data_IF_334019124135
#
_entry.id   IF_334019124135
#
_cell.length_a   1.000
_cell.length_b   1.000
_cell.length_c   1.000
_cell.angle_alpha   90.00
_cell.angle_beta   90.00
_cell.angle_gamma   90.00
#
_symmetry.space_group_name_H-M   'P 1'
#
loop_
_entity.id
_entity.type
_entity.pdbx_description
1 polymer ?
#
# COMPACT_ATOMS: atom_id res chain seq x y z
N UNK A 1 -21.95 -13.56 -0.55
CA UNK A 1 -20.60 -13.76 -1.93
C UNK A 1 -21.03 -12.60 -2.84
N UNK A 2 -23.20 -12.70 -2.86
CA UNK A 2 -23.56 -11.85 -3.99
C UNK A 2 -23.78 -10.63 -4.08
N UNK A 3 -23.51 -10.26 -2.50
CA UNK A 3 -23.84 -8.14 -2.63
C UNK A 3 -22.54 -7.65 -3.00
N UNK A 4 -21.25 -8.63 -3.03
CA UNK A 4 -20.05 -7.61 -3.48
C UNK A 4 -19.70 -7.17 -4.82
N UNK A 5 -20.50 -8.33 -5.57
CA UNK A 5 -20.37 -8.46 -6.73
C UNK A 5 -21.52 -7.55 -7.38
N UNK A 6 -22.48 -7.19 -7.30
CA UNK A 6 -23.68 -6.26 -6.97
C UNK A 6 -22.83 -4.77 -7.44
N UNK A 7 -22.03 -4.77 -6.16
CA UNK A 7 -21.69 -3.12 -6.14
C UNK A 7 -20.26 -3.03 -7.22
N UNK A 8 -19.51 -4.07 -7.61
CA UNK A 8 -18.84 -3.65 -8.27
C UNK A 8 -19.47 -3.38 -9.74
N UNK A 9 -20.38 -3.68 -10.24
CA UNK A 9 -21.07 -3.16 -11.23
C UNK A 9 -21.52 -1.72 -11.49
N UNK A 10 -22.30 -1.33 -10.12
CA UNK A 10 -22.54 0.30 -10.00
C UNK A 10 -21.72 1.30 -10.14
N UNK A 11 -20.38 0.99 -10.18
CA UNK A 11 -19.41 2.03 -10.02
C UNK A 11 -18.89 1.30 -11.29
N UNK A 12 -18.49 0.60 -12.27
CA UNK A 12 -18.45 0.64 -13.75
C UNK A 12 -19.36 1.53 -14.65
N UNK A 13 -20.52 1.83 -13.94
CA UNK A 13 -21.77 1.98 -15.05
C UNK A 13 -21.46 3.37 -14.92
N UNK A 14 -21.06 4.59 -14.68
CA UNK A 14 -21.24 5.95 -15.21
C UNK A 14 -19.67 6.41 -14.41
N UNK A 15 -19.08 7.11 -15.57
CA UNK A 15 -17.85 7.80 -15.56
C UNK A 15 -17.64 8.95 -14.69
N UNK A 16 -18.70 9.45 -15.17
CA UNK A 16 -18.76 11.23 -14.57
C UNK A 16 -18.98 11.15 -13.43
N UNK A 17 -20.13 10.33 -12.27
CA UNK A 17 -19.83 10.18 -11.02
C UNK A 17 -18.70 9.24 -10.49
N UNK A 18 -17.87 8.54 -10.85
CA UNK A 18 -16.33 8.50 -10.60
C UNK A 18 -15.80 9.17 -9.91
N UNK A 19 -15.99 10.25 -11.34
CA UNK A 19 -14.88 11.61 -11.38
C UNK A 19 -15.44 12.67 -10.33
N UNK A 20 -16.97 12.89 -10.29
CA UNK A 20 -17.25 13.56 -8.98
C UNK A 20 -17.16 13.04 -7.57
N UNK A 21 -17.03 11.97 -7.65
CA UNK A 21 -16.60 11.25 -6.40
C UNK A 21 -15.26 11.47 -5.70
N UNK A 22 -14.38 10.93 -6.81
CA UNK A 22 -12.96 11.27 -6.33
C UNK A 22 -12.38 12.81 -6.73
N UNK A 23 -13.35 13.80 -6.66
CA UNK A 23 -13.22 15.29 -6.72
C UNK A 23 -13.34 15.66 -5.36
N UNK A 24 -14.53 14.98 -5.20
CA UNK A 24 -15.14 15.43 -3.56
C UNK A 24 -14.17 14.51 -2.40
N UNK A 25 -13.56 13.25 -2.57
CA UNK A 25 -12.52 12.72 -1.94
C UNK A 25 -11.51 13.78 -1.83
N UNK A 26 -10.71 14.00 -2.61
CA UNK A 26 -9.62 14.68 -2.87
C UNK A 26 -9.79 16.16 -2.00
N UNK A 27 -10.92 16.48 -2.12
CA UNK A 27 -11.20 18.05 -1.54
C UNK A 27 -11.62 17.67 0.20
N UNK A 28 -12.00 16.09 0.51
CA UNK A 28 -12.61 16.23 2.03
C UNK A 28 -10.85 15.76 2.67
N UNK A 29 -10.51 14.83 1.73
CA UNK A 29 -8.93 14.36 2.33
C UNK A 29 -7.96 15.89 2.67
N UNK A 30 -8.08 16.73 1.54
CA UNK A 30 -7.30 18.04 1.60
C UNK A 30 -7.24 18.80 3.44
N UNK A 31 -9.14 19.28 3.24
CA UNK A 31 -9.59 19.94 4.56
C UNK A 31 -9.06 18.91 5.71
N UNK A 32 -9.85 17.71 5.67
CA UNK A 32 -9.36 16.90 7.40
C UNK A 32 -8.25 16.43 7.40
N UNK A 33 -7.46 16.68 6.43
CA UNK A 33 -6.09 16.19 6.57
C UNK A 33 -4.33 16.77 6.25
N UNK A 34 -4.81 18.02 6.25
CA UNK A 34 -4.03 19.18 6.18
C UNK A 34 -2.61 18.99 5.93
N UNK A 35 -1.97 18.35 7.33
CA UNK A 35 -0.32 18.19 7.19
C UNK A 35 -0.04 16.72 6.42
N UNK A 36 -1.19 16.06 5.69
CA UNK A 36 -0.78 14.72 4.79
C UNK A 36 -0.18 15.63 3.19
N UNK A 37 0.60 14.62 3.03
CA UNK A 37 1.15 14.78 1.43
C UNK A 37 0.15 14.10 0.66
N UNK A 38 -0.02 14.76 -0.31
CA UNK A 38 -1.51 14.33 -1.46
C UNK A 38 -0.97 15.64 -2.49
N UNK A 39 -0.48 14.70 -3.42
CA UNK A 39 -0.31 14.68 -4.94
C UNK A 39 -1.65 14.44 -6.10
N UNK A 40 -1.75 15.46 -7.02
CA UNK A 40 -2.64 15.52 -7.48
C UNK A 40 -2.36 15.52 -8.96
N UNK A 41 -2.72 14.73 -9.91
CA UNK A 41 -2.21 14.51 -11.50
C UNK A 41 -0.96 14.22 -11.20
N UNK A 42 -0.11 13.80 -10.40
CA UNK A 42 1.07 13.08 -9.72
C UNK A 42 2.14 12.12 -11.24
N UNK A 43 2.77 12.10 -11.90
CA UNK A 43 3.07 11.07 -13.14
C UNK A 43 3.76 10.00 -12.19
N UNK A 44 3.21 8.79 -12.53
CA UNK A 44 3.60 7.67 -12.14
C UNK A 44 5.21 7.20 -12.74
N UNK A 45 5.50 7.80 -13.24
CA UNK A 45 7.08 7.73 -13.74
C UNK A 45 8.17 8.03 -12.98
N UNK A 46 7.64 8.92 -12.16
CA UNK A 46 8.40 9.32 -10.55
C UNK A 46 8.24 8.31 -9.58
N UNK A 47 7.51 7.62 -9.79
CA UNK A 47 7.01 6.08 -8.30
C UNK A 47 7.03 5.20 -8.73
N UNK A 48 7.95 5.01 -10.05
CA UNK A 48 7.71 2.88 -10.47
C UNK A 48 9.12 3.13 -10.95
N UNK A 49 9.52 1.95 -10.38
CA UNK A 49 11.06 1.57 -11.42
C UNK A 49 11.14 1.49 -12.41
N UNK A 50 10.53 1.34 -13.65
CA UNK A 50 10.25 1.46 -14.99
C UNK A 50 10.38 2.92 -15.46
N UNK A 51 9.80 3.93 -14.24
CA UNK A 51 10.18 5.39 -14.87
C UNK A 51 9.35 5.71 -15.97
N UNK A 52 8.52 4.73 -16.00
CA UNK A 52 7.19 4.96 -17.10
C UNK A 52 6.03 5.40 -16.68
N UNK A 53 4.85 5.95 -17.15
CA UNK A 53 3.31 5.89 -16.58
C UNK A 53 2.91 7.56 -16.53
N UNK A 54 2.34 7.74 -17.13
CA UNK A 54 1.19 8.94 -17.09
C UNK A 54 0.71 8.90 -15.66
N UNK A 55 -0.50 10.35 -15.28
CA UNK A 55 -0.69 11.27 -14.17
C UNK A 55 -1.34 9.95 -13.83
N UNK A 56 -2.03 10.04 -12.24
CA UNK A 56 -2.95 9.70 -11.59
C UNK A 56 -4.05 10.63 -11.06
N UNK A 57 -5.00 10.27 -10.58
CA UNK A 57 -5.46 11.62 -10.07
C UNK A 57 -5.20 11.91 -8.69
N UNK A 58 -4.57 11.41 -7.89
CA UNK A 58 -4.72 11.23 -6.34
C UNK A 58 -3.26 10.62 -5.86
N UNK A 59 -2.22 10.57 -5.49
CA UNK A 59 -1.26 10.10 -4.80
C UNK A 59 -1.04 10.78 -3.65
N UNK A 60 -1.77 9.97 -2.30
CA UNK A 60 -1.68 10.36 -0.76
C UNK A 60 -0.70 9.79 0.02
N UNK A 61 0.10 10.28 0.59
CA UNK A 61 0.83 9.69 1.70
C UNK A 61 1.27 9.30 2.97
N UNK A 62 0.03 8.89 3.98
CA UNK A 62 0.01 8.31 5.07
C UNK A 62 1.52 8.25 5.28
N UNK A 63 1.67 8.84 6.98
CA UNK A 63 3.12 9.07 7.38
C UNK A 63 2.90 7.87 8.75
N UNK A 64 1.56 7.50 9.31
CA UNK A 64 1.22 6.68 10.48
C UNK A 64 -0.16 5.52 10.35
N UNK A 65 -0.20 4.43 10.45
CA UNK A 65 -1.44 4.00 11.00
C UNK A 65 -3.01 4.71 10.64
N UNK A 66 -2.50 5.09 12.22
CA UNK A 66 -4.24 6.42 12.49
C UNK A 66 -4.09 7.36 10.97
N UNK A 67 -3.31 7.50 10.32
CA UNK A 67 -3.38 8.37 9.22
C UNK A 67 -3.99 8.09 7.88
N UNK A 68 -3.85 6.40 7.81
CA UNK A 68 -4.21 5.58 7.10
C UNK A 68 -5.36 5.26 6.90
N UNK A 69 -5.55 4.72 8.22
CA UNK A 69 -7.28 4.29 8.62
C UNK A 69 -8.62 5.81 8.29
N UNK A 70 -7.99 6.63 8.79
CA UNK A 70 -8.59 8.07 8.92
C UNK A 70 -8.96 8.14 7.22
N UNK A 71 -7.43 8.30 6.38
CA UNK A 71 -7.86 8.59 5.15
C UNK A 71 -8.51 6.89 4.38
N UNK A 72 -8.48 6.12 4.39
CA UNK A 72 -9.29 4.98 3.91
C UNK A 72 -10.94 5.29 4.69
N UNK A 73 -10.87 5.53 5.58
CA UNK A 73 -12.15 5.78 6.31
C UNK A 73 -12.97 7.30 5.28
N UNK A 74 -12.42 8.21 5.03
CA UNK A 74 -12.90 9.55 4.33
C UNK A 74 -12.80 9.00 2.49
N UNK A 75 -11.93 7.88 2.07
CA UNK A 75 -12.51 7.48 0.82
C UNK A 75 -13.32 6.48 0.42
N UNK A 76 -13.82 5.56 2.14
CA UNK A 76 -14.94 5.20 2.19
C UNK A 76 -16.10 5.35 2.04
N UNK A 77 -16.13 7.20 2.50
CA UNK A 77 -17.37 8.14 2.56
C UNK A 77 -17.77 8.02 0.96
N UNK A 78 -16.88 8.66 0.51
CA UNK A 78 -16.93 8.89 -0.98
C UNK A 78 -17.14 7.66 -1.76
N UNK A 79 -16.85 6.74 -1.72
CA UNK A 79 -16.48 5.47 -2.62
C UNK A 79 -15.94 5.38 -3.64
N UNK A 80 -14.90 5.54 -2.97
CA UNK A 80 -13.59 5.55 -3.72
C UNK A 80 -12.58 4.26 -2.85
N UNK A 81 -12.61 3.33 -3.50
CA UNK A 81 -11.70 1.83 -3.50
C UNK A 81 -10.07 2.98 -3.97
N UNK A 82 -9.04 2.63 -2.95
CA UNK A 82 -7.83 3.12 -3.41
C UNK A 82 -6.70 1.93 -3.48
N UNK A 83 -6.22 2.47 -4.40
CA UNK A 83 -5.06 1.05 -4.86
C UNK A 83 -3.76 1.75 -3.78
N UNK A 84 -3.29 0.64 -3.10
CA UNK A 84 -1.61 0.39 -2.07
C UNK A 84 -0.65 0.80 -3.17
N UNK A 85 0.35 1.45 -2.94
CA UNK A 85 1.64 1.42 -3.81
C UNK A 85 2.48 1.46 -2.94
N UNK A 86 3.55 0.35 -2.63
CA UNK A 86 4.78 0.39 -2.39
C UNK A 86 5.92 0.88 -3.10
N UNK A 87 7.07 0.10 -3.46
CA UNK A 87 8.28 1.17 -4.27
C UNK A 87 7.57 1.06 -6.19
N UNK A 88 6.70 0.51 -6.17
CA UNK A 88 6.37 0.88 -7.83
C UNK A 88 7.09 -0.21 -8.61
N UNK A 89 7.89 -1.24 -8.04
CA UNK A 89 8.78 -2.49 -8.70
C UNK A 89 8.07 -3.14 -9.49
N UNK A 90 6.58 -3.37 -8.93
CA UNK A 90 5.59 -4.94 -9.87
C UNK A 90 5.22 -4.03 -10.42
N UNK A 91 4.79 -3.11 -11.03
CA UNK A 91 3.10 -2.17 -11.90
C UNK A 91 4.34 -1.52 -13.11
N UNK A 92 3.08 -1.38 -13.93
CA UNK A 92 2.94 -0.80 -14.52
C UNK A 92 2.15 0.50 -15.15
N UNK A 93 2.07 1.61 -15.07
CA UNK A 93 1.29 2.68 -15.59
C UNK A 93 1.03 2.73 -16.95
N UNK A 94 -0.36 3.22 -17.07
CA UNK A 94 -0.07 3.31 -18.82
C UNK A 94 0.20 5.06 -18.89
N UNK A 95 1.11 5.30 -20.26
CA UNK A 95 1.18 6.62 -20.45
C UNK A 95 0.24 7.54 -20.99
N UNK A 96 -0.78 7.31 -21.24
CA UNK A 96 -2.12 8.32 -20.97
C UNK A 96 -2.75 8.95 -19.32
N UNK A 97 -2.30 7.82 -18.27
CA UNK A 97 -2.86 8.03 -17.11
C UNK A 97 -3.37 7.11 -16.67
N UNK A 98 -4.42 7.78 -15.09
CA UNK A 98 -5.73 6.68 -15.09
C UNK A 98 -6.42 8.12 -14.04
N UNK A 99 -6.90 8.98 -14.48
CA UNK A 99 -7.26 9.99 -14.06
C UNK A 99 -8.51 9.54 -12.73
N UNK A 100 -8.97 8.12 -12.55
CA UNK A 100 -9.96 7.87 -12.07
C UNK A 100 -8.88 6.73 -10.72
N UNK A 101 -7.96 6.98 -10.80
CA UNK A 101 -7.30 6.15 -9.49
C UNK A 101 -6.81 7.03 -8.50
N UNK A 102 -6.99 6.51 -7.56
CA UNK A 102 -6.66 7.44 -6.38
C UNK A 102 -5.58 6.06 -5.43
N UNK A 103 -4.38 6.50 -5.53
CA UNK A 103 -3.55 5.28 -4.96
C UNK A 103 -2.92 6.37 -3.61
N UNK A 104 -2.49 5.08 -2.86
CA UNK A 104 -2.46 5.41 -1.48
C UNK A 104 -0.87 4.35 -1.13
N UNK A 105 0.53 5.20 -1.03
CA UNK A 105 1.82 5.10 -1.01
C UNK A 105 1.90 4.73 0.14
N UNK A 106 2.99 3.59 0.52
CA UNK A 106 2.88 2.85 2.25
C UNK A 106 4.67 3.79 2.34
N UNK A 107 5.39 4.36 1.74
CA UNK A 107 6.56 5.09 1.75
C UNK A 107 7.34 5.45 2.97
N UNK A 108 5.81 6.10 4.06
CA UNK A 108 6.45 6.66 4.72
C UNK A 108 5.44 6.14 6.28
N UNK A 109 5.81 4.68 6.06
CA UNK A 109 5.30 3.84 6.36
C UNK A 109 6.33 2.68 7.02
N UNK A 110 7.52 3.74 7.86
CA UNK A 110 8.68 2.63 7.66
C UNK A 110 9.58 2.53 9.24
N UNK A 111 8.46 2.15 10.40
CA UNK A 111 8.89 1.66 11.56
C UNK A 111 9.58 0.24 11.54
N UNK A 112 10.93 0.09 11.84
CA UNK A 112 11.52 -1.59 12.21
C UNK A 112 12.30 -1.40 13.65
N UNK A 113 12.03 -2.65 13.94
CA UNK A 113 12.47 -2.63 15.51
C UNK A 113 12.21 -4.69 16.03
N UNK A 114 13.11 -4.72 16.58
CA UNK A 114 12.28 -6.09 17.75
C UNK A 114 11.38 -5.88 18.68
N UNK A 115 10.45 -6.73 18.58
CA UNK A 115 9.66 -7.19 19.50
C UNK A 115 10.72 -8.20 20.80
N UNK A 116 9.76 -8.27 22.04
CA UNK A 116 10.75 -8.77 22.95
C UNK A 116 10.37 -10.23 22.66
N UNK A 117 9.92 -10.67 22.01
CA UNK A 117 10.02 -12.26 21.63
C UNK A 117 11.02 -12.49 20.57
N UNK A 118 11.88 -11.71 19.83
CA UNK A 118 12.84 -11.07 19.07
C UNK A 118 11.74 -11.89 17.23
N UNK A 119 10.87 -11.65 17.13
CA UNK A 119 10.55 -11.31 16.33
C UNK A 119 10.82 -9.75 15.51
N UNK A 120 10.77 -9.65 14.17
CA UNK A 120 10.89 -7.98 13.69
C UNK A 120 9.68 -7.90 13.27
N UNK A 121 9.31 -6.31 14.00
CA UNK A 121 8.30 -5.51 13.63
C UNK A 121 8.40 -4.69 12.29
N UNK A 122 7.93 -4.73 11.12
CA UNK A 122 8.25 -3.87 9.96
C UNK A 122 6.78 -3.47 9.22
N UNK A 123 7.08 -2.01 9.58
CA UNK A 123 5.80 -1.32 8.56
C UNK A 123 5.78 -1.66 6.64
N UNK A 124 4.78 -1.81 6.13
CA UNK A 124 4.27 -2.03 5.02
C UNK A 124 5.24 -1.09 4.22
N UNK A 125 5.89 -0.07 3.96
CA UNK A 125 7.22 0.78 3.50
C UNK A 125 8.60 0.76 3.73
N UNK A 126 9.09 -0.36 4.64
CA UNK A 126 10.08 -0.79 5.06
C UNK A 126 10.66 -1.56 3.93
N UNK A 127 11.84 -1.09 3.12
CA UNK A 127 12.17 -1.77 1.89
C UNK A 127 12.65 -3.14 2.59
N UNK A 128 12.65 -4.01 1.68
CA UNK A 128 13.50 -5.09 1.75
C UNK A 128 14.75 -5.76 2.08
N UNK A 129 15.29 -4.36 1.48
CA UNK A 129 17.02 -4.58 1.60
C UNK A 129 17.29 -4.46 3.19
N UNK A 130 16.58 -3.20 3.43
CA UNK A 130 16.65 -2.55 4.98
C UNK A 130 15.81 -3.63 5.73
N UNK A 131 14.80 -4.28 5.93
CA UNK A 131 14.89 -5.59 6.46
C UNK A 131 15.73 -6.57 6.64
N UNK A 132 16.31 -6.84 5.86
CA UNK A 132 16.95 -8.11 5.63
C UNK A 132 18.67 -7.20 6.40
N UNK A 133 19.02 -6.51 6.13
CA UNK A 133 20.24 -5.65 6.58
C UNK A 133 19.48 -5.36 8.28
N UNK A 134 18.46 -5.23 8.67
CA UNK A 134 18.01 -5.17 10.00
C UNK A 134 18.17 -6.39 10.95
N UNK A 135 17.55 -7.26 10.01
CA UNK A 135 18.04 -8.87 10.28
C UNK A 135 19.35 -9.27 10.75
N UNK A 136 20.00 -9.49 10.00
CA UNK A 136 21.64 -9.25 10.27
C UNK A 136 22.08 -8.89 11.30
N UNK A 137 21.99 -7.57 11.38
CA UNK A 137 22.53 -6.48 12.25
C UNK A 137 21.96 -6.87 13.88
N UNK A 138 20.77 -7.99 13.91
CA UNK A 138 20.42 -8.87 15.16
C UNK A 138 20.98 -10.32 15.23
N UNK A 139 21.89 -10.25 14.38
CA UNK A 139 21.96 -11.65 14.46
C UNK A 139 20.61 -12.93 14.19
N UNK A 140 19.73 -12.54 13.04
CA UNK A 140 18.71 -13.32 12.43
C UNK A 140 18.37 -13.63 11.51
N UNK A 141 18.98 -14.81 10.86
CA UNK A 141 19.27 -15.89 9.89
C UNK A 141 17.21 -15.65 9.57
N UNK A 142 17.38 -16.03 8.02
CA UNK A 142 16.24 -16.37 7.19
C UNK A 142 16.09 -15.27 6.03
N UNK A 143 15.95 -14.02 6.72
CA UNK A 143 15.68 -13.08 5.67
C UNK A 143 17.10 -12.25 4.30
N UNK A 144 17.94 -13.58 4.29
CA UNK A 144 18.95 -13.30 3.12
C UNK A 144 18.40 -13.12 1.46
N UNK A 145 17.24 -14.34 1.63
CA UNK A 145 17.10 -13.79 0.41
C UNK A 145 16.33 -12.76 0.02
N UNK A 146 15.75 -11.97 0.59
CA UNK A 146 15.46 -10.63 0.50
C UNK A 146 16.07 -9.48 0.07
N UNK A 147 17.32 -9.46 0.57
CA UNK A 147 18.55 -8.68 0.26
C UNK A 147 18.45 -7.68 -1.12
N UNK A 148 18.25 -8.28 -2.12
CA UNK A 148 17.93 -8.33 -3.39
C UNK A 148 17.20 -7.62 -4.20
N UNK A 149 15.91 -8.22 -3.08
CA UNK A 149 14.28 -7.71 -4.00
C UNK A 149 14.32 -6.13 -3.51
N UNK A 150 13.67 -5.54 -4.99
CA UNK A 150 13.76 -4.35 -4.94
C UNK A 150 11.98 -4.34 -4.79
N UNK A 151 12.04 -3.57 -3.26
CA UNK A 151 10.17 -3.46 -2.84
C UNK A 151 10.31 -3.03 -1.75
N UNK A 152 9.09 -3.25 -1.06
CA UNK A 152 8.82 -2.98 0.33
C UNK A 152 8.69 -4.70 0.91
N UNK A 153 8.43 -4.11 2.46
CA UNK A 153 7.72 -5.09 3.04
C UNK A 153 5.85 -5.90 2.53
N UNK A 154 5.22 -4.55 2.51
CA UNK A 154 4.17 -4.22 2.11
C UNK A 154 3.93 -5.35 0.99
N UNK A 155 4.21 -4.63 -0.02
CA UNK A 155 4.79 -5.00 -1.50
C UNK A 155 5.11 -6.43 -1.61
N UNK A 156 6.13 -6.93 -1.14
CA UNK A 156 6.65 -8.27 -1.02
C UNK A 156 5.90 -8.77 -0.09
N UNK A 157 4.77 -8.70 0.69
CA UNK A 157 4.29 -10.06 1.37
C UNK A 157 2.93 -10.03 0.55
N UNK A 158 2.18 -8.82 -0.21
CA UNK A 158 1.19 -9.52 -0.96
C UNK A 158 1.58 -10.14 -2.17
N UNK A 159 3.10 -9.93 -2.51
CA UNK A 159 3.01 -10.66 -3.91
C UNK A 159 4.08 -12.16 -3.37
N UNK A 160 4.23 -12.28 -2.04
CA UNK A 160 5.00 -13.24 -1.30
C UNK A 160 6.66 -13.33 -2.53
N UNK A 161 7.03 -12.39 -2.10
CA UNK A 161 8.16 -12.43 -2.97
C UNK A 161 9.23 -12.73 -2.55
N UNK A 162 9.86 -13.89 -3.61
CA UNK A 162 10.94 -14.70 -3.29
C UNK A 162 11.83 -14.36 -3.85
N UNK A 163 13.38 -15.04 -3.64
CA UNK A 163 14.76 -15.48 -4.26
C UNK A 163 15.46 -15.87 -3.97
N UNK A 164 16.11 -17.02 -4.74
CA UNK A 164 17.38 -18.17 -4.30
C UNK A 164 16.95 -18.92 -3.39
N UNK A 165 15.17 -19.78 -3.84
CA UNK A 165 14.64 -20.73 -2.66
C UNK A 165 13.99 -20.41 -1.41
N UNK A 166 14.07 -18.47 -1.27
CA UNK A 166 13.23 -18.92 -0.08
C UNK A 166 12.24 -17.76 -0.43
N UNK A 167 10.74 -17.27 0.14
CA UNK A 167 10.21 -16.78 -0.04
C UNK A 167 9.51 -16.15 1.53
N UNK A 168 8.34 -14.96 1.35
CA UNK A 168 7.97 -14.57 2.43
C UNK A 168 7.43 -15.12 3.47
N UNK A 169 6.36 -15.82 2.77
CA UNK A 169 5.49 -16.98 3.56
C UNK A 169 6.42 -17.75 4.21
N UNK A 170 7.95 -17.79 3.97
CA UNK A 170 8.68 -18.47 5.11
C UNK A 170 8.74 -18.21 6.35
N UNK A 171 9.20 -16.67 6.46
CA UNK A 171 9.57 -15.98 7.66
C UNK A 171 8.74 -15.02 8.44
N UNK A 172 7.07 -14.93 7.72
CA UNK A 172 6.29 -13.95 8.18
C UNK A 172 5.65 -15.12 8.96
N UNK A 173 5.32 -14.46 10.33
CA UNK A 173 4.55 -15.25 11.55
C UNK A 173 3.03 -14.28 11.46
N UNK A 174 2.72 -13.35 11.19
CA UNK A 174 1.91 -12.73 11.51
C UNK A 174 1.67 -11.25 10.39
N UNK A 175 0.18 -10.85 9.95
CA UNK A 175 0.38 -9.70 9.42
C UNK A 175 -1.10 -8.62 9.27
N UNK A 176 -0.38 -7.77 9.83
CA UNK A 176 -1.79 -6.67 10.51
C UNK A 176 -2.17 -5.75 9.35
N UNK A 177 -3.64 -6.47 8.87
CA UNK A 177 -4.27 -5.88 7.33
C UNK A 177 -5.61 -5.10 7.82
N UNK A 178 -5.15 -3.87 7.63
CA UNK A 178 -6.91 -2.98 7.29
C UNK A 178 -7.41 -3.35 6.31
N UNK A 179 -8.57 -4.41 6.71
CA UNK A 179 -9.88 -4.18 5.88
C UNK A 179 -10.85 -2.92 5.56
N UNK A 180 -10.68 -2.57 4.44
CA UNK A 180 -11.11 -1.15 4.05
C UNK A 180 -13.07 -1.01 4.17
N UNK A 181 -13.49 -2.60 3.62
CA UNK A 181 -14.90 -2.34 3.51
C UNK A 181 -15.85 -2.49 5.10
N UNK A 182 -14.96 -2.32 6.37
CA UNK A 182 -15.40 -2.40 7.68
C UNK A 182 -14.46 -1.93 8.81
N UNK A 183 -13.27 -1.38 7.94
CA UNK A 183 -12.81 -0.15 8.58
C UNK A 183 -11.81 -1.09 10.28
N UNK A 184 -11.93 -2.12 10.05
CA UNK A 184 -11.01 -2.87 11.29
C UNK A 184 -9.76 -3.17 10.84
N UNK A 185 -9.09 -3.25 11.82
CA UNK A 185 -7.79 -3.90 11.63
C UNK A 185 -7.88 -5.84 11.97
N UNK A 186 -6.98 -6.96 11.44
CA UNK A 186 -6.98 -7.81 11.28
C UNK A 186 -5.93 -8.27 11.17
N UNK A 187 -5.28 -9.29 12.47
CA UNK A 187 -3.95 -9.84 12.67
C UNK A 187 -4.35 -11.28 12.13
N UNK A 188 -3.66 -11.79 10.69
CA UNK A 188 -3.92 -12.81 9.98
C UNK A 188 -2.15 -13.60 10.33
N UNK A 189 -2.43 -14.82 11.04
CA UNK A 189 -1.49 -15.62 11.18
C UNK A 189 -0.77 -16.02 9.78
N UNK A 190 0.30 -16.70 9.91
CA UNK A 190 1.13 -17.22 8.19
C UNK A 190 -0.06 -18.61 8.04
N UNK A 191 -0.85 -19.11 8.21
CA UNK A 191 -1.63 -20.32 8.14
C UNK A 191 -2.57 -19.95 7.77
N UNK A 192 -3.42 -18.62 7.89
CA UNK A 192 -4.80 -17.76 7.21
C UNK A 192 -4.09 -16.93 5.89
#
# INVERSE_FOLDING_TARGET
>A
MDDIERKKDDAAENPDRCRENLEKAVAAVKEAMPGMTLLEHEPMSAHSSFRIGGPVRALAMPGSMTSLTKLCSLLKEHHIAPMMLGNGTNILFPDEGLDQLFLVSTEKLTKLFLLPDGAIYAEAGVSLSKLATFAQQNSLAGLEFASGIPGTVGGGTIMNAGAYGGELKDVIESVVCLYVPDQRLYELTNEQ
#
